data_IF_779949097627
#
_entry.id   IF_779949097627
#
_cell.length_a   1.000
_cell.length_b   1.000
_cell.length_c   1.000
_cell.angle_alpha   90.00
_cell.angle_beta   90.00
_cell.angle_gamma   90.00
#
_symmetry.space_group_name_H-M   'P 1'
#
loop_
_entity.id
_entity.type
_entity.pdbx_description
1 polymer ?
#
# COMPACT_ATOMS: atom_id res chain seq x y z
N UNK A 1 -42.64 -7.85 -30.37
CA UNK A 1 -42.65 -7.47 -29.36
C UNK A 1 -41.08 -7.32 -28.82
N UNK A 2 -40.09 -6.12 -29.26
CA UNK A 2 -38.87 -5.79 -28.54
C UNK A 2 -38.68 -5.51 -27.64
N UNK A 3 -38.18 -6.27 -26.72
CA UNK A 3 -38.14 -6.57 -25.48
C UNK A 3 -36.86 -5.48 -25.26
N UNK A 4 -36.97 -3.71 -24.96
CA UNK A 4 -35.78 -3.33 -24.65
C UNK A 4 -35.81 -3.22 -23.42
N UNK A 5 -34.98 -4.21 -23.32
CA UNK A 5 -34.25 -4.26 -21.55
C UNK A 5 -33.06 -2.76 -21.63
N UNK A 6 -33.22 -1.87 -21.45
CA UNK A 6 -32.16 -0.95 -20.87
C UNK A 6 -31.49 -1.22 -19.38
N UNK A 7 -30.03 -1.69 -20.02
CA UNK A 7 -29.36 -2.22 -18.82
C UNK A 7 -29.07 -0.83 -18.15
N UNK A 8 -29.64 -1.10 -17.06
CA UNK A 8 -29.22 0.42 -16.12
C UNK A 8 -28.01 0.32 -15.62
N UNK A 9 -27.17 1.46 -16.25
CA UNK A 9 -25.65 2.19 -16.25
C UNK A 9 -25.85 1.90 -14.67
N UNK A 10 -24.50 1.48 -13.89
CA UNK A 10 -24.39 1.44 -12.84
C UNK A 10 -24.02 2.79 -12.78
N UNK A 11 -24.30 3.61 -11.79
CA UNK A 11 -24.16 5.06 -11.44
C UNK A 11 -22.81 5.11 -11.19
N UNK A 12 -22.03 6.22 -10.85
CA UNK A 12 -21.06 6.39 -10.90
C UNK A 12 -20.52 6.83 -9.02
N UNK A 13 -19.38 6.12 -9.04
CA UNK A 13 -18.81 6.22 -7.50
C UNK A 13 -19.07 7.37 -6.89
N UNK A 14 -19.05 8.60 -7.64
CA UNK A 14 -19.41 9.67 -6.92
C UNK A 14 -21.13 10.05 -6.65
N UNK A 15 -21.65 9.57 -7.55
CA UNK A 15 -23.45 9.96 -7.33
C UNK A 15 -23.47 8.68 -6.26
N UNK A 16 -22.97 7.61 -6.31
CA UNK A 16 -23.23 6.60 -5.43
C UNK A 16 -22.91 7.01 -4.20
N UNK A 17 -21.88 7.66 -3.86
CA UNK A 17 -21.42 7.74 -2.55
C UNK A 17 -22.37 9.29 -1.03
N UNK A 18 -22.77 9.94 -2.77
CA UNK A 18 -23.70 11.11 -2.05
C UNK A 18 -25.05 10.83 -1.59
N UNK A 19 -25.41 9.05 -1.90
CA UNK A 19 -26.64 8.66 -1.51
C UNK A 19 -26.85 8.72 -0.09
N UNK A 20 -28.16 9.12 0.35
CA UNK A 20 -28.49 8.97 1.96
C UNK A 20 -28.31 8.16 2.52
N UNK A 21 -28.00 6.41 1.69
CA UNK A 21 -27.73 5.10 2.51
C UNK A 21 -25.80 5.77 3.36
N UNK A 22 -24.85 5.91 1.63
CA UNK A 22 -23.62 5.95 2.67
C UNK A 22 -23.59 7.05 2.97
N UNK A 23 -24.22 8.38 2.61
CA UNK A 23 -23.90 9.47 4.06
C UNK A 23 -24.11 9.28 5.10
N UNK A 24 -25.35 8.62 5.62
CA UNK A 24 -25.93 8.35 6.76
C UNK A 24 -24.85 7.11 7.98
N UNK A 25 -24.34 6.14 6.24
CA UNK A 25 -23.23 5.72 7.12
C UNK A 25 -21.71 6.20 7.73
N UNK A 26 -21.28 6.57 6.53
CA UNK A 26 -19.69 7.95 7.28
C UNK A 26 -20.16 8.68 7.83
N UNK A 27 -21.36 9.37 8.69
CA UNK A 27 -21.51 10.32 9.27
C UNK A 27 -21.71 9.37 10.74
N UNK A 28 -22.44 8.38 10.20
CA UNK A 28 -22.76 7.74 11.73
C UNK A 28 -20.96 7.33 12.22
N UNK A 29 -20.22 6.67 11.77
CA UNK A 29 -18.78 6.20 11.89
C UNK A 29 -18.11 7.61 12.25
N UNK A 30 -17.51 8.36 11.48
CA UNK A 30 -16.76 9.40 11.76
C UNK A 30 -17.37 10.72 12.68
N UNK A 31 -18.96 10.65 13.17
CA UNK A 31 -19.38 11.10 14.32
C UNK A 31 -18.81 12.82 14.35
N UNK A 32 -18.52 13.23 13.12
CA UNK A 32 -17.60 14.61 12.83
C UNK A 32 -18.02 15.15 11.44
N UNK A 33 -19.36 16.07 11.23
CA UNK A 33 -19.50 16.42 9.83
C UNK A 33 -18.41 16.74 8.84
N UNK A 34 -17.69 18.17 9.66
CA UNK A 34 -16.23 18.49 8.67
C UNK A 34 -15.00 17.15 8.18
N UNK A 35 -15.34 16.36 9.02
CA UNK A 35 -14.32 14.83 8.92
C UNK A 35 -15.07 13.90 7.77
N UNK A 36 -16.35 13.66 7.87
CA UNK A 36 -16.91 12.99 6.74
C UNK A 36 -17.01 13.75 5.57
N UNK A 37 -17.48 15.33 5.68
CA UNK A 37 -16.74 15.77 3.92
C UNK A 37 -15.77 15.42 3.52
N UNK A 38 -14.53 15.85 3.75
CA UNK A 38 -13.16 16.10 3.80
C UNK A 38 -12.92 14.59 3.30
N UNK A 39 -13.05 13.28 3.99
CA UNK A 39 -13.17 11.95 3.47
C UNK A 39 -13.84 11.35 2.26
N UNK A 40 -15.18 12.29 2.27
CA UNK A 40 -16.14 11.73 1.19
C UNK A 40 -15.30 12.58 -0.32
N UNK A 41 -15.07 13.91 -0.40
CA UNK A 41 -14.24 14.43 -0.88
C UNK A 41 -12.62 13.91 -1.11
N UNK A 42 -12.43 13.31 -0.45
CA UNK A 42 -10.29 12.54 -0.55
C UNK A 42 -10.99 11.42 -1.22
N UNK A 43 -11.88 10.35 -0.98
CA UNK A 43 -11.92 9.20 -2.05
C UNK A 43 -12.61 9.30 -3.40
N UNK A 44 -13.39 10.01 -3.64
CA UNK A 44 -14.25 10.63 -5.19
C UNK A 44 -12.96 10.94 -5.56
N UNK A 45 -12.07 11.69 -5.16
CA UNK A 45 -10.46 12.22 -5.95
C UNK A 45 -9.59 10.84 -5.87
N UNK A 46 -9.45 10.13 -5.15
CA UNK A 46 -9.25 9.12 -5.45
C UNK A 46 -9.25 7.62 -6.24
N UNK A 47 -10.29 7.78 -6.02
CA UNK A 47 -11.17 7.09 -6.79
C UNK A 47 -11.48 7.34 -8.45
N UNK A 48 -11.86 8.69 -8.69
CA UNK A 48 -11.42 9.40 -10.52
C UNK A 48 -9.84 9.10 -10.56
N UNK A 49 -8.73 9.41 -9.76
CA UNK A 49 -7.34 9.04 -10.38
C UNK A 49 -7.33 7.34 -10.78
N UNK A 50 -8.37 6.37 -10.22
CA UNK A 50 -8.01 5.26 -10.68
C UNK A 50 -9.25 4.57 -11.56
N UNK A 51 -9.14 4.27 -12.51
CA UNK A 51 -10.47 4.21 -13.49
C UNK A 51 -11.12 2.71 -12.97
N UNK A 52 -10.38 1.56 -12.77
CA UNK A 52 -10.39 0.73 -12.17
C UNK A 52 -11.11 0.66 -11.02
N UNK A 53 -11.24 1.02 -10.04
CA UNK A 53 -12.07 1.43 -8.77
C UNK A 53 -13.41 1.87 -9.25
N UNK A 54 -13.85 2.38 -10.56
CA UNK A 54 -14.89 2.83 -10.85
C UNK A 54 -16.12 1.30 -11.31
N UNK A 55 -15.09 0.68 -11.51
CA UNK A 55 -16.28 -0.70 -11.71
C UNK A 55 -16.34 -1.40 -10.20
N UNK A 56 -15.76 -1.50 -9.03
CA UNK A 56 -15.59 -1.87 -7.96
C UNK A 56 -16.86 -1.41 -7.81
N UNK A 57 -17.56 -2.46 -6.30
CA UNK A 57 -18.85 -2.18 -5.85
C UNK A 57 -18.73 -0.74 -4.55
N UNK A 58 -19.56 -0.29 -4.46
CA UNK A 58 -18.93 1.39 -4.28
C UNK A 58 -18.97 0.94 -2.39
N UNK A 59 -19.76 -0.27 -2.02
CA UNK A 59 -19.59 -0.37 -0.82
C UNK A 59 -18.66 -0.74 0.29
N UNK A 60 -17.70 -1.69 -1.20
CA UNK A 60 -16.57 -1.74 -0.75
C UNK A 60 -15.00 -0.88 -1.19
N UNK A 61 -14.94 -0.31 -1.46
CA UNK A 61 -14.29 1.29 -1.99
C UNK A 61 -14.94 1.72 -0.33
N UNK A 62 -15.61 1.76 0.06
CA UNK A 62 -16.14 3.28 1.17
C UNK A 62 -15.67 2.40 2.46
N UNK A 63 -15.74 0.71 2.60
CA UNK A 63 -15.21 0.05 3.64
C UNK A 63 -13.85 0.05 3.86
N UNK A 64 -13.31 0.00 2.65
CA UNK A 64 -11.32 -0.22 2.35
C UNK A 64 -11.30 1.21 2.93
N UNK A 65 -11.62 2.21 2.42
CA UNK A 65 -11.46 3.49 3.31
C UNK A 65 -11.25 4.46 4.54
N UNK A 66 -12.66 3.74 4.98
CA UNK A 66 -13.13 3.81 6.28
C UNK A 66 -11.61 3.04 7.24
N UNK A 67 -11.67 1.99 6.67
CA UNK A 67 -10.57 1.52 7.12
C UNK A 67 -9.02 2.30 7.59
N UNK A 68 -8.63 2.60 6.45
CA UNK A 68 -7.86 3.75 6.20
C UNK A 68 -8.17 4.95 7.33
N UNK A 69 -9.44 5.42 7.16
CA UNK A 69 -9.54 6.25 8.08
C UNK A 69 -9.57 6.14 9.42
N UNK A 70 -10.09 5.03 10.10
CA UNK A 70 -9.78 4.45 11.24
C UNK A 70 -8.18 4.31 11.72
N UNK A 71 -7.07 4.74 11.19
CA UNK A 71 -5.89 4.69 11.10
C UNK A 71 -5.51 6.07 10.92
N UNK A 72 -6.22 7.24 10.73
CA UNK A 72 -5.98 8.19 10.73
C UNK A 72 -4.90 8.33 9.43
N UNK A 73 -5.28 8.08 8.59
CA UNK A 73 -4.25 7.84 6.73
C UNK A 73 -5.21 8.51 5.55
N UNK A 74 -4.20 8.77 4.97
CA UNK A 74 -4.78 9.45 3.92
C UNK A 74 -5.13 8.58 2.58
N UNK A 75 -6.00 8.42 2.03
CA UNK A 75 -5.85 7.83 0.60
C UNK A 75 -5.45 8.24 -0.87
N UNK A 76 -4.76 9.38 -0.39
CA UNK A 76 -3.76 10.21 -1.52
C UNK A 76 -2.88 9.00 -2.05
N UNK A 77 -2.92 8.85 -3.58
CA UNK A 77 -1.82 8.18 -4.10
C UNK A 77 -0.44 8.36 -3.66
N UNK A 78 -0.53 10.01 -3.81
CA UNK A 78 1.05 10.60 -3.83
C UNK A 78 1.91 10.85 -2.23
N UNK A 79 0.97 10.32 -1.49
CA UNK A 79 1.19 10.59 -0.10
C UNK A 79 2.08 8.62 0.37
N UNK A 80 1.21 8.36 -0.47
CA UNK A 80 1.69 6.23 -0.35
C UNK A 80 1.28 6.19 1.32
N UNK A 81 0.30 6.54 1.49
CA UNK A 81 0.03 5.68 3.29
C UNK A 81 -1.08 4.61 2.79
N UNK A 82 -1.73 4.60 1.79
CA UNK A 82 -2.75 3.46 2.02
C UNK A 82 -3.24 3.60 0.23
N UNK A 83 -3.63 2.46 0.03
CA UNK A 83 -4.19 2.20 -1.53
C UNK A 83 -5.15 1.16 -1.65
N UNK A 84 -6.50 1.62 -2.32
CA UNK A 84 -7.48 1.22 -2.76
C UNK A 84 -7.55 0.33 -3.87
N UNK A 85 -7.21 -1.08 -3.72
CA UNK A 85 -7.06 -2.03 -4.99
C UNK A 85 -8.12 -2.58 -5.43
N UNK A 86 -8.34 -2.42 -6.58
CA UNK A 86 -9.72 -3.34 -7.12
C UNK A 86 -8.95 -5.01 -7.60
N UNK A 87 -9.99 -6.01 -6.98
CA UNK A 87 -9.67 -7.26 -7.49
C UNK A 87 -11.01 -7.72 -8.00
N UNK A 88 -10.73 -8.68 -8.61
CA UNK A 88 -11.83 -9.86 -9.00
C UNK A 88 -12.57 -10.65 -8.14
N UNK A 89 -13.46 -10.33 -7.98
CA UNK A 89 -13.98 -11.69 -6.96
C UNK A 89 -14.98 -12.51 -7.59
N UNK A 90 -14.07 -13.54 -8.40
CA UNK A 90 -14.75 -14.43 -9.14
C UNK A 90 -16.23 -15.45 -8.55
N UNK A 91 -16.04 -15.84 -7.34
CA UNK A 91 -17.39 -16.29 -6.41
C UNK A 91 -18.25 -15.62 -6.86
N UNK A 92 -18.45 -14.38 -6.46
CA UNK A 92 -19.43 -13.30 -6.65
C UNK A 92 -19.76 -12.71 -7.76
N UNK A 93 -18.59 -12.91 -9.29
CA UNK A 93 -18.45 -11.89 -10.23
C UNK A 93 -19.08 -10.60 -10.22
N UNK A 94 -17.90 -10.00 -9.22
CA UNK A 94 -18.22 -8.42 -9.27
C UNK A 94 -16.40 -8.02 -9.02
N UNK A 95 -16.68 -7.04 -9.09
CA UNK A 95 -15.27 -6.00 -8.93
C UNK A 95 -15.18 -5.63 -7.31
N UNK A 96 -14.18 -5.84 -6.20
CA UNK A 96 -14.14 -5.45 -5.22
C UNK A 96 -12.76 -4.48 -4.82
N UNK A 97 -12.66 -3.37 -3.85
CA UNK A 97 -11.83 -2.93 -3.87
C UNK A 97 -11.45 -3.59 -2.09
N UNK A 98 -10.27 -3.31 -2.10
CA UNK A 98 -9.37 -3.69 -1.13
C UNK A 98 -8.26 -2.55 -0.49
N UNK A 99 -8.29 -2.45 1.04
CA UNK A 99 -7.20 -1.84 1.74
C UNK A 99 -6.17 -2.39 1.09
N UNK A 100 -4.67 -1.70 1.08
CA UNK A 100 -3.69 -1.88 1.03
C UNK A 100 -2.49 -1.03 1.97
N UNK A 101 -2.45 -1.27 2.79
CA UNK A 101 -1.36 -0.28 3.60
C UNK A 101 0.06 -0.25 3.06
N UNK A 102 0.41 1.28 2.94
CA UNK A 102 1.92 1.52 1.60
C UNK A 102 2.87 1.34 3.09
N UNK A 103 4.28 1.43 2.13
CA UNK A 103 4.96 1.59 3.14
C UNK A 103 5.77 2.98 4.23
N UNK A 104 4.76 4.22 3.31
CA UNK A 104 4.98 5.09 4.26
C UNK A 104 3.58 5.62 5.22
N UNK A 105 2.66 4.50 4.70
CA UNK A 105 1.68 3.95 6.09
C UNK A 105 2.09 3.48 7.28
N UNK A 106 3.18 2.61 7.45
CA UNK A 106 3.86 1.78 8.04
C UNK A 106 4.60 2.58 8.67
N UNK A 107 5.48 3.68 8.38
CA UNK A 107 6.49 4.42 9.19
C UNK A 107 5.33 5.65 10.01
N UNK A 108 3.86 5.69 8.80
CA UNK A 108 3.33 6.88 10.01
C UNK A 108 2.77 5.88 11.24
N UNK A 109 2.64 5.06 11.41
CA UNK A 109 1.90 4.30 12.28
C UNK A 109 3.14 3.72 13.14
N UNK A 110 4.04 3.67 13.04
CA UNK A 110 5.33 3.66 13.68
C UNK A 110 5.70 4.83 14.57
N UNK A 111 5.80 6.07 13.85
CA UNK A 111 6.17 7.64 14.43
C UNK A 111 4.79 7.40 15.23
N UNK A 112 3.51 7.58 14.76
CA UNK A 112 2.49 7.83 15.92
C UNK A 112 2.83 7.16 17.71
N UNK A 113 2.98 5.19 17.15
CA UNK A 113 3.10 4.94 18.28
C UNK A 113 4.04 5.13 19.40
N UNK A 114 5.01 5.78 19.10
CA UNK A 114 5.92 6.68 20.01
C UNK A 114 7.28 5.76 20.51
N UNK A 115 6.70 4.57 20.29
CA UNK A 115 7.80 3.40 20.87
C UNK A 115 9.25 3.51 19.64
N UNK A 116 9.28 3.66 18.77
CA UNK A 116 10.15 4.04 17.84
C UNK A 116 11.23 4.93 17.78
N UNK A 117 12.75 4.95 18.36
CA UNK A 117 13.52 6.02 18.05
C UNK A 117 14.37 5.71 16.61
N UNK A 118 14.30 5.05 16.11
CA UNK A 118 14.92 4.59 14.77
C UNK A 118 14.02 3.39 13.81
N UNK A 119 13.74 4.10 12.87
CA UNK A 119 13.20 3.16 11.72
C UNK A 119 13.84 3.52 10.17
N UNK A 120 14.26 2.26 9.47
CA UNK A 120 15.05 2.56 8.46
C UNK A 120 14.57 1.43 7.10
N UNK A 121 14.47 1.55 6.28
CA UNK A 121 14.21 0.59 5.03
C UNK A 121 15.07 1.04 4.00
N UNK A 122 15.81 0.41 3.10
CA UNK A 122 16.64 0.88 2.06
C UNK A 122 17.14 -0.46 0.98
N UNK A 123 17.59 0.08 -0.03
CA UNK A 123 17.59 -0.87 -0.94
C UNK A 123 19.56 -0.77 -0.89
N UNK A 124 20.27 -1.82 -0.90
CA UNK A 124 21.27 -2.39 -0.91
C UNK A 124 21.72 -2.66 -2.09
N UNK A 125 22.56 -1.71 -2.56
CA UNK A 125 23.35 -1.37 -4.45
C UNK A 125 24.62 -2.91 -4.24
N UNK A 126 24.77 -2.91 -5.42
CA UNK A 126 26.04 -4.00 -6.04
C UNK A 126 27.39 -3.50 -5.07
N UNK A 127 27.95 -4.30 -4.77
CA UNK A 127 29.03 -3.53 -4.11
C UNK A 127 29.16 -2.88 -2.14
N UNK A 128 27.51 -3.00 -2.03
CA UNK A 128 27.99 -2.07 -1.17
C UNK A 128 27.44 -3.05 0.68
N UNK A 129 26.83 -3.95 0.24
CA UNK A 129 26.87 -5.01 1.04
C UNK A 129 28.56 -6.01 1.75
N UNK A 130 28.87 -5.65 2.99
CA UNK A 130 30.23 -6.46 3.37
C UNK A 130 29.94 -7.75 4.10
N UNK A 131 28.86 -7.83 4.93
CA UNK A 131 28.38 -9.00 5.43
C UNK A 131 27.08 -8.91 6.21
N UNK A 132 25.99 -10.00 6.02
CA UNK A 132 24.79 -10.02 7.13
C UNK A 132 24.81 -11.39 7.58
N UNK A 133 24.55 -11.28 8.86
CA UNK A 133 24.70 -12.85 9.77
C UNK A 133 23.36 -12.17 10.45
N UNK A 134 22.24 -13.46 9.52
CA UNK A 134 21.23 -14.12 10.19
C UNK A 134 20.78 -13.92 11.62
N UNK A 135 22.10 -14.83 11.83
CA UNK A 135 22.12 -15.12 13.46
C UNK A 135 21.85 -13.73 14.58
N UNK A 136 22.81 -13.04 14.29
CA UNK A 136 23.01 -11.82 15.18
C UNK A 136 22.15 -10.97 15.10
N UNK A 137 21.28 -10.82 13.75
CA UNK A 137 20.82 -9.93 12.80
C UNK A 137 21.84 -8.55 12.86
N UNK A 138 22.96 -9.03 12.48
CA UNK A 138 24.07 -8.16 12.43
C UNK A 138 24.18 -7.98 10.68
N UNK A 139 24.27 -6.45 10.31
CA UNK A 139 24.47 -6.40 8.93
C UNK A 139 25.74 -5.18 8.71
N UNK A 140 26.36 -5.45 8.08
CA UNK A 140 27.70 -4.32 7.50
C UNK A 140 27.69 -4.25 5.90
N UNK A 141 27.70 -3.09 5.81
CA UNK A 141 27.34 -2.51 4.81
C UNK A 141 28.07 -0.87 4.15
N UNK A 142 29.16 -0.58 3.42
CA UNK A 142 29.75 0.54 3.09
C UNK A 142 29.08 0.96 1.69
N UNK A 143 28.18 1.80 2.00
CA UNK A 143 27.44 2.47 1.06
C UNK A 143 28.11 3.44 -0.39
N UNK A 144 28.07 3.38 -1.31
CA UNK A 144 28.57 4.45 -2.68
C UNK A 144 28.16 5.75 -1.89
N UNK A 145 29.48 6.65 -2.05
CA UNK A 145 29.12 7.87 -1.31
C UNK A 145 28.49 8.70 -2.59
N UNK A 146 28.94 8.15 -4.00
CA UNK A 146 28.31 9.07 -5.43
C UNK A 146 27.35 8.78 -5.49
N UNK A 147 25.89 9.92 -5.12
CA UNK A 147 24.63 9.57 -5.54
C UNK A 147 24.65 8.70 -6.54
N UNK A 148 25.22 9.92 -7.92
CA UNK A 148 24.32 9.60 -8.84
C UNK A 148 24.79 8.09 -9.48
N UNK A 149 26.11 7.60 -8.73
CA UNK A 149 26.64 6.38 -9.38
C UNK A 149 26.05 4.95 -8.51
N UNK A 150 25.50 5.43 -7.26
CA UNK A 150 24.17 4.63 -6.22
C UNK A 150 23.12 4.45 -7.04
N UNK A 151 22.94 5.26 -7.84
CA UNK A 151 21.28 5.25 -8.62
C UNK A 151 21.33 4.65 -9.53
N UNK A 152 22.54 4.41 -10.47
CA UNK A 152 22.40 3.86 -11.28
C UNK A 152 22.77 2.28 -11.11
N UNK A 153 23.65 2.28 -9.62
CA UNK A 153 23.97 0.61 -9.47
C UNK A 153 22.76 -0.06 -9.14
N UNK A 154 22.92 -1.45 -9.45
CA UNK A 154 21.60 -2.17 -9.36
C UNK A 154 21.20 -2.94 -7.94
N UNK A 155 20.91 -2.99 -7.62
CA UNK A 155 19.80 -3.67 -6.37
C UNK A 155 20.45 -4.79 -6.07
N UNK A 156 20.86 -4.85 -5.16
CA UNK A 156 20.61 -6.75 -4.60
C UNK A 156 20.00 -7.36 -3.86
N UNK A 157 19.56 -6.04 -2.64
CA UNK A 157 18.68 -6.71 -1.78
C UNK A 157 18.10 -5.70 -0.86
N UNK A 158 17.64 -5.74 -0.28
CA UNK A 158 16.50 -5.04 0.65
C UNK A 158 17.17 -5.09 2.13
N UNK A 159 17.40 -3.86 3.07
CA UNK A 159 17.68 -3.67 4.46
C UNK A 159 16.44 -3.05 5.31
N UNK A 160 16.02 -3.71 5.90
CA UNK A 160 15.11 -2.85 7.19
C UNK A 160 15.85 -2.93 8.80
N UNK A 161 15.29 -1.77 9.77
CA UNK A 161 15.56 -1.81 10.64
C UNK A 161 14.53 -1.36 11.24
N UNK A 162 14.60 -1.47 13.04
CA UNK A 162 13.87 -0.42 13.91
C UNK A 162 14.83 -0.38 15.28
N UNK A 163 15.13 0.18 15.96
CA UNK A 163 15.39 0.75 17.52
C UNK A 163 14.32 1.39 17.88
N UNK A 164 14.16 1.07 18.85
CA UNK A 164 12.91 1.40 20.19
C UNK A 164 13.70 2.32 21.20
N UNK A 165 12.79 2.80 21.85
CA UNK A 165 13.09 3.81 22.98
C UNK A 165 14.13 3.10 24.19
N UNK A 166 13.93 1.82 24.39
CA UNK A 166 14.78 1.07 25.32
C UNK A 166 15.80 0.48 25.07
N UNK A 167 16.48 0.82 23.79
CA UNK A 167 17.40 0.24 23.04
C UNK A 167 17.40 -0.98 22.49
N UNK A 168 16.12 -1.87 22.12
CA UNK A 168 15.91 -3.20 21.17
C UNK A 168 15.78 -2.59 19.90
N UNK A 169 16.70 -3.50 19.38
CA UNK A 169 17.10 -3.30 17.91
C UNK A 169 16.81 -4.63 17.31
N UNK A 170 16.22 -4.10 16.30
CA UNK A 170 15.96 -5.83 15.26
C UNK A 170 16.48 -5.25 13.58
N UNK A 171 17.15 -5.80 13.35
CA UNK A 171 17.23 -5.81 11.75
C UNK A 171 16.99 -6.91 11.03
N UNK A 172 16.82 -6.89 9.70
CA UNK A 172 16.83 -7.83 8.43
C UNK A 172 17.02 -7.26 7.30
N UNK A 173 17.69 -8.73 6.62
CA UNK A 173 18.12 -8.16 5.22
C UNK A 173 17.48 -9.15 4.26
N UNK A 174 16.86 -9.16 3.05
CA UNK A 174 16.32 -10.16 2.18
C UNK A 174 17.11 -9.89 1.05
N UNK A 175 17.91 -10.60 0.04
CA UNK A 175 18.03 -10.34 -1.21
C UNK A 175 17.43 -10.10 -2.03
N UNK A 176 17.46 -9.31 -3.46
CA UNK A 176 16.58 -8.96 -4.61
C UNK A 176 16.01 -10.38 -4.83
N UNK A 177 16.50 -11.52 -4.97
CA UNK A 177 15.97 -12.86 -5.10
C UNK A 177 15.25 -13.37 -4.59
N UNK A 178 15.00 -13.42 -3.01
CA UNK A 178 14.27 -13.91 -2.05
C UNK A 178 13.23 -12.77 -2.31
N UNK A 179 13.43 -11.89 -2.49
CA UNK A 179 12.03 -10.74 -2.45
C UNK A 179 11.36 -10.86 -4.24
N UNK A 180 11.60 -11.27 -4.95
CA UNK A 180 11.52 -11.63 -6.18
C UNK A 180 10.79 -12.95 -6.18
N UNK A 181 10.71 -14.44 -5.48
CA UNK A 181 10.20 -15.05 -5.23
C UNK A 181 9.04 -15.00 -4.51
N UNK A 182 9.26 -13.83 -3.29
CA UNK A 182 7.97 -13.56 -2.33
C UNK A 182 7.16 -13.28 -3.09
N UNK A 183 7.18 -12.15 -4.14
CA UNK A 183 6.44 -11.36 -4.89
C UNK A 183 5.86 -12.34 -6.21
N UNK A 184 6.27 -13.36 -6.75
CA UNK A 184 6.24 -15.02 -7.76
C UNK A 184 4.80 -15.11 -6.79
N UNK A 185 5.49 -15.71 -5.32
CA UNK A 185 4.19 -15.86 -4.77
C UNK A 185 3.08 -15.88 -4.05
N UNK A 186 3.06 -14.23 -3.97
CA UNK A 186 1.76 -13.53 -3.46
C UNK A 186 1.39 -13.22 -4.04
N UNK A 187 1.40 -12.89 -5.43
CA UNK A 187 1.01 -11.57 -6.12
C UNK A 187 0.66 -12.78 -7.64
N UNK A 188 -0.05 -13.02 -7.77
CA UNK A 188 -1.01 -13.64 -8.86
C UNK A 188 -0.71 -12.67 -10.44
N UNK A 189 -1.04 -11.50 -10.10
CA UNK A 189 -0.57 -10.97 -11.07
C UNK A 189 0.96 -10.18 -11.36
N UNK A 190 1.77 -10.03 -10.30
CA UNK A 190 2.88 -10.18 -11.07
C UNK A 190 3.23 -11.79 -11.43
N UNK A 191 2.82 -12.67 -11.29
CA UNK A 191 3.56 -14.10 -11.78
C UNK A 191 3.00 -14.28 -13.05
N UNK A 192 1.58 -13.76 -13.48
CA UNK A 192 1.34 -13.83 -14.76
C UNK A 192 1.40 -12.74 -15.44
N UNK A 193 2.45 -11.73 -15.00
CA UNK A 193 2.97 -10.63 -15.80
C UNK A 193 2.52 -9.82 -16.77
N UNK A 194 0.79 -9.03 -15.99
CA UNK A 194 -0.42 -8.51 -16.40
C UNK A 194 0.46 -6.84 -16.42
N UNK A 195 1.63 -6.72 -16.53
CA UNK A 195 1.72 -5.45 -16.92
C UNK A 195 1.33 -4.39 -15.67
N UNK A 196 -0.08 -4.57 -14.88
CA UNK A 196 -0.17 -3.40 -14.25
C UNK A 196 -0.06 -3.27 -12.77
N UNK A 197 0.82 -4.63 -11.88
CA UNK A 197 0.80 -4.19 -10.66
C UNK A 197 1.73 -3.70 -10.76
N UNK A 198 1.84 -3.15 -9.02
CA UNK A 198 2.79 -2.40 -8.23
C UNK A 198 3.73 -2.94 -8.15
N UNK A 199 3.82 -4.22 -8.18
CA UNK A 199 5.31 -5.10 -8.20
C UNK A 199 6.10 -4.79 -9.29
N UNK A 200 5.34 -4.43 -10.28
CA UNK A 200 5.55 -4.18 -11.97
C UNK A 200 6.15 -2.50 -11.96
N UNK A 201 5.51 -1.93 -11.36
CA UNK A 201 5.11 -0.78 -11.30
C UNK A 201 6.68 0.06 -10.82
N UNK A 202 6.24 -0.39 -9.03
CA UNK A 202 7.10 -0.36 -8.51
C UNK A 202 7.90 -1.40 -7.73
N UNK A 203 8.95 -1.66 -7.97
CA UNK A 203 9.34 -3.27 -7.17
C UNK A 203 9.85 -2.80 -5.98
N UNK A 204 10.88 -1.52 -5.83
CA UNK A 204 11.33 -1.57 -4.99
C UNK A 204 10.43 -0.79 -3.43
N UNK A 205 9.34 0.23 -4.10
CA UNK A 205 8.15 0.36 -2.92
C UNK A 205 7.06 -0.97 -2.47
N UNK A 206 6.99 -1.55 -3.14
CA UNK A 206 6.69 -3.26 -2.85
C UNK A 206 7.64 -4.14 -1.84
N UNK A 207 8.97 -3.31 -2.33
CA UNK A 207 9.93 -4.71 -1.23
C UNK A 207 9.85 -3.63 -0.10
N UNK A 208 9.93 -2.42 -0.19
CA UNK A 208 10.13 -1.44 1.33
C UNK A 208 8.88 -1.68 2.06
N UNK A 209 7.72 -1.97 1.70
CA UNK A 209 6.29 -2.59 2.21
C UNK A 209 7.07 -3.55 2.82
N UNK A 210 7.42 -4.86 1.79
CA UNK A 210 7.07 -6.22 2.24
C UNK A 210 8.54 -6.19 3.75
N UNK A 211 9.43 -5.59 3.62
CA UNK A 211 10.36 -5.31 4.66
C UNK A 211 9.87 -4.92 5.41
N UNK A 212 9.07 -3.76 5.74
CA UNK A 212 8.64 -3.40 7.02
C UNK A 212 7.67 -4.17 7.46
N UNK A 213 6.36 -5.16 6.60
CA UNK A 213 6.00 -5.97 6.94
C UNK A 213 6.20 -7.06 7.69
N UNK A 214 7.72 -7.56 7.25
CA UNK A 214 8.43 -8.54 7.79
C UNK A 214 8.81 -8.33 9.07
N UNK A 215 9.40 -7.04 9.62
CA UNK A 215 10.28 -6.38 10.43
C UNK A 215 9.09 -5.67 11.48
N UNK A 216 8.34 -5.74 11.44
CA UNK A 216 7.36 -5.14 12.21
C UNK A 216 5.85 -5.99 12.95
#
# INVERSE_FOLDING_TARGET
VMNNQIARQKPSFSTAITTDKFQRAINNTLQDPNRARRFTSSIISAVSANPALQECEAGTIVSAALLGESLNLSPSPQLGQYYLVPFNDNKNHCKKAQFQLGYKGYIQLAIRSGYYKKLNVLAIKKGELVKFDPLEEEIEVQLIDDEEQREQAETIGYYAMFEYQNGFKKAIYWSKSKMEQHALKYSQGYKARKGYTFWEKDFDGMAYKTMLRQLI
#
